data_IF_600108361706
#
_entry.id   IF_600108361706
#
_cell.length_a   1.000
_cell.length_b   1.000
_cell.length_c   1.000
_cell.angle_alpha   90.00
_cell.angle_beta   90.00
_cell.angle_gamma   90.00
#
_symmetry.space_group_name_H-M   'P 1'
#
loop_
_entity.id
_entity.type
_entity.pdbx_description
1 polymer ?
#
# COMPACT_ATOMS: atom_id res chain seq x y z
N UNK A 1 -91.10 -14.57 28.73
CA UNK A 1 -90.24 -16.24 29.27
C UNK A 1 -90.48 -16.87 27.83
N UNK A 2 -89.16 -17.18 27.02
CA UNK A 2 -88.84 -17.72 26.19
C UNK A 2 -87.20 -17.97 25.80
N UNK A 3 -86.33 -18.87 26.75
CA UNK A 3 -84.89 -18.75 26.51
C UNK A 3 -84.43 -19.55 25.05
N UNK A 4 -83.90 -18.62 23.98
CA UNK A 4 -83.52 -19.40 22.87
C UNK A 4 -81.74 -19.21 23.22
N UNK A 5 -81.51 -20.75 23.57
CA UNK A 5 -80.35 -21.11 23.48
C UNK A 5 -79.74 -21.52 22.03
N UNK A 6 -78.20 -21.17 22.15
CA UNK A 6 -77.24 -21.34 20.41
C UNK A 6 -76.39 -22.24 20.35
N UNK A 7 -76.69 -23.25 19.64
CA UNK A 7 -76.51 -24.76 19.51
C UNK A 7 -75.05 -24.76 19.57
N UNK A 8 -74.66 -25.68 20.20
CA UNK A 8 -72.69 -25.76 20.45
C UNK A 8 -72.40 -26.59 18.55
N UNK A 9 -71.49 -25.80 18.45
CA UNK A 9 -71.03 -26.33 17.41
C UNK A 9 -69.89 -27.82 17.79
N UNK A 10 -70.13 -28.83 17.12
CA UNK A 10 -69.01 -29.93 17.56
C UNK A 10 -67.94 -29.82 16.76
N UNK A 11 -66.95 -29.86 17.36
CA UNK A 11 -65.41 -30.01 16.72
C UNK A 11 -65.10 -30.67 15.37
N UNK A 12 -65.05 -29.61 13.84
CA UNK A 12 -64.16 -31.10 13.24
C UNK A 12 -62.67 -30.90 13.68
N UNK A 13 -61.93 -32.44 14.00
CA UNK A 13 -61.02 -32.63 14.14
C UNK A 13 -60.33 -32.22 13.25
N UNK A 14 -59.10 -31.31 13.53
CA UNK A 14 -58.02 -31.13 12.87
C UNK A 14 -57.79 -32.00 11.92
N UNK A 15 -57.02 -31.77 10.34
CA UNK A 15 -56.20 -32.36 9.54
C UNK A 15 -55.19 -33.51 10.49
N UNK A 16 -54.83 -35.19 10.72
CA UNK A 16 -53.51 -35.31 11.34
C UNK A 16 -52.63 -34.34 10.20
N UNK A 17 -51.52 -33.51 10.85
CA UNK A 17 -50.02 -33.27 9.85
C UNK A 17 -49.66 -34.53 10.03
N UNK A 18 -49.60 -35.40 8.57
CA UNK A 18 -48.86 -36.54 8.06
C UNK A 18 -48.41 -36.04 6.89
N UNK A 19 -46.98 -35.14 7.14
CA UNK A 19 -46.06 -35.22 6.33
C UNK A 19 -45.21 -34.11 6.61
N UNK A 20 -44.35 -34.56 7.36
CA UNK A 20 -42.75 -33.66 7.84
C UNK A 20 -41.70 -34.95 8.41
N UNK A 21 -40.96 -35.69 7.51
CA UNK A 21 -40.35 -36.71 7.25
C UNK A 21 -39.52 -36.11 8.65
N UNK A 22 -39.15 -37.07 9.50
CA UNK A 22 -38.19 -37.01 10.86
C UNK A 22 -36.77 -36.22 10.13
N UNK A 23 -36.83 -34.57 10.26
CA UNK A 23 -35.46 -34.40 9.85
C UNK A 23 -34.28 -34.68 11.19
N UNK A 24 -33.70 -35.32 10.64
CA UNK A 24 -32.41 -36.11 11.66
C UNK A 24 -31.87 -35.20 12.03
N UNK A 25 -32.54 -35.04 13.33
CA UNK A 25 -31.40 -33.71 14.16
C UNK A 25 -29.92 -33.81 14.19
N UNK A 26 -29.16 -33.12 13.19
CA UNK A 26 -27.85 -33.07 13.72
C UNK A 26 -26.85 -33.16 15.30
N UNK A 27 -25.88 -33.77 15.34
CA UNK A 27 -25.25 -33.19 16.37
C UNK A 27 -24.72 -32.01 15.99
N UNK A 28 -24.93 -31.19 17.49
CA UNK A 28 -24.56 -30.02 17.76
C UNK A 28 -22.76 -29.73 17.06
N UNK A 29 -22.35 -30.82 17.33
CA UNK A 29 -20.76 -30.42 17.03
C UNK A 29 -21.04 -30.29 15.16
N UNK A 30 -21.85 -31.20 14.18
CA UNK A 30 -21.88 -31.23 12.97
C UNK A 30 -22.57 -29.92 12.67
N UNK A 31 -23.06 -29.32 13.48
CA UNK A 31 -23.98 -27.99 12.59
C UNK A 31 -22.63 -26.70 13.03
N UNK A 32 -22.26 -27.14 14.29
CA UNK A 32 -20.65 -25.98 14.25
C UNK A 32 -19.71 -26.30 13.03
N UNK A 33 -19.38 -27.38 12.70
CA UNK A 33 -18.45 -27.61 11.90
C UNK A 33 -19.38 -27.14 10.15
N UNK A 34 -20.51 -27.79 10.25
CA UNK A 34 -20.93 -27.08 8.90
C UNK A 34 -21.45 -25.28 8.72
N UNK A 35 -21.34 -24.74 9.45
CA UNK A 35 -21.49 -23.25 9.44
C UNK A 35 -19.86 -23.00 9.71
N UNK A 36 -18.99 -23.55 10.05
CA UNK A 36 -17.33 -23.07 10.27
C UNK A 36 -16.87 -23.28 8.52
N UNK A 37 -17.50 -24.68 7.64
CA UNK A 37 -17.26 -24.76 6.45
C UNK A 37 -17.71 -24.12 5.62
N UNK A 38 -18.95 -23.34 6.09
CA UNK A 38 -19.14 -22.46 5.16
C UNK A 38 -18.97 -21.08 5.31
N UNK A 39 -18.58 -20.96 6.55
CA UNK A 39 -17.71 -19.63 6.67
C UNK A 39 -16.62 -19.20 5.87
N UNK A 40 -15.42 -20.63 6.20
CA UNK A 40 -14.06 -20.95 5.44
C UNK A 40 -14.49 -21.01 3.60
N UNK A 41 -16.02 -21.17 2.99
CA UNK A 41 -16.44 -21.04 2.11
C UNK A 41 -16.48 -19.05 1.70
N UNK A 42 -17.36 -18.55 2.15
CA UNK A 42 -17.06 -17.00 2.48
C UNK A 42 -15.91 -16.90 2.29
N UNK A 43 -14.93 -17.11 3.00
CA UNK A 43 -13.80 -16.63 3.07
C UNK A 43 -13.02 -16.90 2.10
N UNK A 44 -13.17 -17.85 1.24
CA UNK A 44 -12.05 -18.49 0.04
C UNK A 44 -12.54 -17.69 -1.40
N UNK A 45 -14.04 -17.54 -1.31
CA UNK A 45 -15.01 -16.68 -2.34
C UNK A 45 -13.96 -15.17 -2.28
N UNK A 46 -14.43 -14.46 -1.09
CA UNK A 46 -14.66 -12.91 -0.99
C UNK A 46 -12.72 -12.87 -1.38
N UNK A 47 -11.91 -13.71 -0.44
CA UNK A 47 -10.19 -13.73 -0.72
C UNK A 47 -10.03 -13.63 -2.47
N UNK A 48 -10.71 -14.48 -2.87
CA UNK A 48 -10.41 -14.73 -4.47
C UNK A 48 -10.84 -13.51 -5.16
N UNK A 49 -11.68 -12.70 -4.78
CA UNK A 49 -12.75 -11.64 -5.59
C UNK A 49 -11.74 -10.54 -5.28
N UNK A 50 -10.99 -10.56 -3.90
CA UNK A 50 -10.29 -9.01 -3.51
C UNK A 50 -8.79 -9.01 -3.63
N UNK A 51 -8.33 -9.92 -3.23
CA UNK A 51 -6.58 -10.45 -3.79
C UNK A 51 -6.84 -9.97 -5.29
N UNK A 52 -7.10 -9.34 -6.28
CA UNK A 52 -6.58 -9.00 -7.35
C UNK A 52 -5.87 -7.55 -6.93
N UNK A 53 -7.28 -6.72 -6.71
CA UNK A 53 -7.10 -5.41 -5.79
C UNK A 53 -5.66 -5.41 -5.51
N UNK A 54 -5.35 -5.89 -4.98
CA UNK A 54 -3.68 -5.45 -3.57
C UNK A 54 -2.69 -5.84 -4.91
N UNK A 55 -2.60 -6.77 -6.05
CA UNK A 55 -1.31 -7.19 -6.83
C UNK A 55 -1.87 -7.32 -8.17
N UNK A 56 -2.71 -5.95 -8.21
CA UNK A 56 -2.97 -5.61 -9.70
C UNK A 56 -2.17 -5.41 -10.80
N UNK A 57 -1.30 -4.31 -10.48
CA UNK A 57 0.07 -4.15 -11.18
C UNK A 57 0.78 -4.92 -11.69
N UNK A 58 0.92 -6.72 -10.75
CA UNK A 58 1.74 -7.65 -11.15
C UNK A 58 1.23 -8.50 -11.85
N UNK A 59 0.04 -8.83 -12.11
CA UNK A 59 -0.99 -9.32 -12.35
C UNK A 59 -1.38 -8.57 -14.26
N UNK A 60 -0.76 -7.58 -14.23
CA UNK A 60 -1.10 -6.66 -15.37
C UNK A 60 0.36 -7.75 -16.27
N UNK A 61 1.40 -6.75 -15.46
CA UNK A 61 2.68 -7.38 -15.61
C UNK A 61 3.10 -8.71 -16.22
N UNK A 62 2.54 -9.36 -15.61
CA UNK A 62 2.56 -11.26 -15.77
C UNK A 62 2.05 -11.78 -17.02
N UNK A 63 0.84 -10.71 -17.73
CA UNK A 63 0.53 -11.07 -18.75
C UNK A 63 0.25 -10.40 -20.10
N UNK A 64 1.76 -9.55 -19.46
CA UNK A 64 1.55 -8.56 -20.31
C UNK A 64 0.82 -7.51 -21.33
N UNK A 65 0.11 -7.17 -20.09
CA UNK A 65 -1.16 -6.21 -20.50
C UNK A 65 -1.22 -4.42 -19.72
N UNK A 66 -2.03 -3.49 -20.30
CA UNK A 66 -1.88 -2.59 -19.52
C UNK A 66 -2.73 -2.70 -18.12
N UNK A 67 -2.37 -1.54 -17.02
CA UNK A 67 -3.09 -1.85 -15.79
C UNK A 67 -4.34 -1.46 -16.52
N UNK A 68 -4.88 -0.59 -17.36
CA UNK A 68 -6.26 -0.33 -17.54
C UNK A 68 -6.81 -1.23 -18.27
N UNK A 69 -6.74 -2.76 -19.03
CA UNK A 69 -6.92 -3.67 -19.08
C UNK A 69 -7.03 -4.41 -18.11
N UNK A 70 -6.42 -4.48 -16.88
CA UNK A 70 -5.70 -5.20 -16.43
C UNK A 70 -7.30 -5.28 -15.04
N UNK A 71 -7.52 -3.85 -15.13
CA UNK A 71 -9.37 -3.51 -14.25
C UNK A 71 -10.44 -4.05 -14.76
N UNK A 72 -10.40 -4.61 -15.86
CA UNK A 72 -11.43 -5.33 -16.11
C UNK A 72 -11.55 -7.01 -15.81
N UNK A 73 -10.29 -7.11 -15.10
CA UNK A 73 -10.18 -8.35 -14.50
C UNK A 73 -11.09 -8.28 -12.93
N UNK A 74 -11.62 -6.65 -12.51
CA UNK A 74 -11.89 -6.39 -11.47
C UNK A 74 -13.68 -6.13 -11.57
N UNK A 75 -13.18 -5.09 -12.51
CA UNK A 75 -14.97 -4.84 -12.87
C UNK A 75 -15.74 -5.70 -13.73
N UNK A 76 -15.12 -6.29 -14.43
CA UNK A 76 -15.83 -7.56 -15.03
C UNK A 76 -16.25 -8.78 -14.25
N UNK A 77 -15.40 -8.80 -12.97
CA UNK A 77 -15.53 -10.06 -12.03
C UNK A 77 -16.99 -9.11 -11.18
N UNK A 78 -17.12 -8.67 -10.81
CA UNK A 78 -18.25 -7.90 -10.06
C UNK A 78 -19.16 -7.45 -10.89
N UNK A 79 -18.91 -7.32 -11.92
CA UNK A 79 -20.20 -7.11 -12.98
C UNK A 79 -20.95 -8.56 -13.07
N UNK A 80 -20.43 -9.43 -13.16
CA UNK A 80 -20.92 -10.98 -13.62
C UNK A 80 -21.51 -11.78 -12.35
N UNK A 81 -20.72 -11.10 -11.06
CA UNK A 81 -21.34 -11.63 -9.81
C UNK A 81 -22.52 -10.81 -9.52
N UNK A 82 -22.95 -9.81 -10.04
CA UNK A 82 -24.29 -9.16 -9.70
C UNK A 82 -25.36 -9.65 -10.67
N UNK A 83 -24.70 -10.10 -11.88
CA UNK A 83 -25.53 -11.09 -12.84
C UNK A 83 -25.95 -11.90 -13.00
N UNK A 84 -25.16 -12.51 -12.67
CA UNK A 84 -25.38 -14.53 -12.14
C UNK A 84 -26.43 -14.62 -11.06
N UNK A 85 -25.97 -13.87 -9.74
CA UNK A 85 -26.35 -14.08 -8.49
C UNK A 85 -28.20 -14.38 -8.96
N UNK A 86 -28.97 -13.75 -9.86
CA UNK A 86 -30.46 -14.29 -9.41
C UNK A 86 -30.88 -15.38 -10.50
N UNK A 87 -30.42 -14.83 -11.59
CA UNK A 87 -30.90 -16.47 -13.02
C UNK A 87 -30.48 -17.33 -12.44
N UNK A 88 -28.67 -17.29 -12.24
CA UNK A 88 -28.31 -18.64 -11.77
C UNK A 88 -28.71 -19.76 -10.30
N UNK A 89 -29.40 -18.76 -9.68
CA UNK A 89 -29.80 -19.08 -8.25
C UNK A 89 -31.22 -19.46 -8.57
N UNK A 90 -31.61 -19.16 -9.77
CA UNK A 90 -33.05 -19.75 -10.08
C UNK A 90 -33.01 -20.82 -10.85
N UNK A 91 -32.35 -21.21 -11.38
CA UNK A 91 -31.75 -22.45 -12.27
C UNK A 91 -31.59 -23.35 -11.18
N UNK A 92 -30.75 -23.62 -10.34
CA UNK A 92 -29.86 -24.26 -9.47
C UNK A 92 -30.74 -24.32 -7.90
N UNK A 93 -32.81 -23.98 -8.48
CA UNK A 93 -33.39 -23.86 -7.25
C UNK A 93 -33.72 -25.02 -6.60
N UNK A 94 -33.82 -26.27 -7.92
CA UNK A 94 -33.95 -27.49 -7.08
C UNK A 94 -32.71 -28.76 -6.97
N UNK A 95 -31.63 -27.81 -7.39
CA UNK A 95 -30.51 -28.99 -7.17
C UNK A 95 -30.21 -29.14 -5.34
N UNK A 96 -29.74 -30.45 -4.98
CA UNK A 96 -29.61 -30.81 -3.88
C UNK A 96 -28.44 -29.73 -3.28
N UNK A 97 -28.74 -28.65 -2.05
CA UNK A 97 -28.24 -27.71 -1.85
C UNK A 97 -26.80 -28.26 -1.21
N UNK A 98 -26.52 -29.68 -0.70
CA UNK A 98 -25.02 -30.30 -0.47
C UNK A 98 -23.98 -30.00 -1.31
N UNK A 99 -24.35 -30.42 -2.13
CA UNK A 99 -23.81 -31.01 -3.60
C UNK A 99 -23.44 -29.50 -4.49
N UNK A 100 -24.72 -28.80 -4.96
CA UNK A 100 -24.46 -27.68 -5.20
C UNK A 100 -23.36 -26.48 -4.12
N UNK A 101 -23.13 -26.67 -3.07
CA UNK A 101 -22.06 -25.88 -2.79
C UNK A 101 -20.50 -26.26 -2.28
N UNK A 102 -20.89 -27.91 -2.93
CA UNK A 102 -19.39 -28.27 -2.94
C UNK A 102 -18.94 -28.26 -4.38
N UNK A 103 -19.96 -28.08 -5.54
CA UNK A 103 -19.64 -27.86 -6.86
C UNK A 103 -18.98 -26.52 -6.83
N UNK A 104 -19.53 -25.38 -5.88
CA UNK A 104 -19.73 -24.23 -6.34
C UNK A 104 -17.76 -24.04 -5.79
N UNK A 105 -17.44 -24.60 -4.10
CA UNK A 105 -16.70 -24.57 -4.28
C UNK A 105 -15.27 -24.91 -4.90
N UNK A 106 -15.78 -26.24 -5.37
CA UNK A 106 -14.29 -27.08 -6.45
C UNK A 106 -14.36 -26.03 -7.78
N UNK A 107 -15.68 -25.16 -8.34
CA UNK A 107 -15.55 -24.31 -9.63
C UNK A 107 -14.73 -23.45 -8.86
N UNK A 108 -14.33 -22.54 -7.69
CA UNK A 108 -13.72 -21.66 -6.79
C UNK A 108 -12.33 -21.97 -7.29
N UNK A 109 -11.90 -23.73 -6.43
CA UNK A 109 -10.81 -24.36 -6.40
C UNK A 109 -10.05 -23.89 -8.09
N UNK A 110 -11.03 -24.89 -8.72
CA UNK A 110 -10.50 -25.43 -10.28
C UNK A 110 -10.13 -23.59 -10.75
N UNK A 111 -10.88 -22.25 -10.83
CA UNK A 111 -10.83 -21.19 -11.40
C UNK A 111 -9.88 -20.39 -11.20
N UNK A 112 -9.34 -20.64 -9.35
CA UNK A 112 -7.98 -20.37 -8.69
C UNK A 112 -6.64 -21.20 -9.52
N UNK A 113 -7.22 -22.45 -9.81
CA UNK A 113 -5.74 -23.10 -10.42
C UNK A 113 -5.49 -22.77 -11.64
N UNK A 114 -6.33 -22.91 -12.55
CA UNK A 114 -6.49 -21.94 -13.27
C UNK A 114 -5.77 -20.73 -13.44
N UNK A 115 -6.10 -20.19 -12.59
CA UNK A 115 -5.39 -18.61 -12.94
C UNK A 115 -3.98 -18.39 -12.44
N UNK A 116 -3.34 -19.37 -11.20
CA UNK A 116 -2.46 -19.86 -11.25
C UNK A 116 -1.38 -20.08 -12.32
N UNK A 117 -2.29 -20.62 -13.38
CA UNK A 117 -1.50 -20.83 -15.07
C UNK A 117 -1.56 -20.21 -15.82
N UNK A 118 -2.34 -19.04 -16.03
CA UNK A 118 -2.70 -18.74 -16.53
C UNK A 118 -1.54 -17.35 -17.40
N UNK A 119 -0.99 -17.75 -18.40
CA UNK A 119 0.36 -17.70 -19.26
C UNK A 119 -0.70 -16.16 -20.13
N UNK A 120 -1.60 -16.14 -20.18
CA UNK A 120 -1.71 -14.81 -21.09
C UNK A 120 -3.32 -14.26 -20.42
N UNK A 121 -3.53 -12.96 -20.87
CA UNK A 121 -5.15 -12.59 -20.07
C UNK A 121 -6.13 -12.95 -20.66
N UNK A 122 -6.17 -13.51 -21.28
CA UNK A 122 -7.86 -14.51 -22.18
C UNK A 122 -7.76 -15.45 -21.15
N UNK A 123 -7.01 -16.67 -20.54
CA UNK A 123 -6.94 -17.52 -19.87
C UNK A 123 -7.18 -16.53 -18.70
N UNK A 124 -6.68 -15.74 -17.74
CA UNK A 124 -7.08 -14.98 -17.09
C UNK A 124 -8.32 -14.36 -16.66
N UNK A 125 -8.75 -14.13 -17.65
CA UNK A 125 -9.86 -13.33 -17.24
C UNK A 125 -11.02 -14.74 -17.70
N UNK A 126 -11.06 -15.90 -18.31
CA UNK A 126 -11.96 -16.71 -18.46
C UNK A 126 -12.06 -17.43 -17.11
N UNK A 127 -10.99 -18.21 -16.30
CA UNK A 127 -10.60 -18.50 -15.05
C UNK A 127 -11.11 -17.09 -13.82
N UNK A 128 -10.96 -15.78 -14.17
CA UNK A 128 -11.94 -15.11 -13.44
C UNK A 128 -13.37 -15.13 -12.83
N UNK A 129 -13.96 -15.31 -14.36
CA UNK A 129 -15.70 -15.22 -14.84
C UNK A 129 -15.86 -16.52 -14.13
N UNK A 130 -15.06 -17.92 -14.64
CA UNK A 130 -15.76 -19.21 -13.98
C UNK A 130 -16.19 -18.47 -12.21
N UNK A 131 -14.89 -18.01 -11.63
CA UNK A 131 -15.17 -18.08 -10.02
C UNK A 131 -15.89 -16.91 -10.01
N UNK A 132 -16.33 -15.60 -10.83
CA UNK A 132 -17.74 -14.78 -10.66
C UNK A 132 -18.74 -15.51 -10.60
N UNK A 133 -19.21 -16.08 -11.78
CA UNK A 133 -20.38 -16.64 -11.91
C UNK A 133 -20.77 -18.00 -10.66
N UNK A 134 -19.66 -18.57 -10.13
CA UNK A 134 -19.69 -19.51 -9.04
C UNK A 134 -19.84 -18.50 -7.82
N UNK A 135 -19.67 -17.05 -7.18
CA UNK A 135 -19.65 -16.67 -6.72
C UNK A 135 -20.55 -16.19 -6.44
N UNK A 136 -21.12 -15.50 -7.28
CA UNK A 136 -22.16 -15.07 -7.47
C UNK A 136 -23.88 -15.99 -6.90
N UNK A 137 -23.80 -17.04 -7.21
CA UNK A 137 -24.50 -18.33 -6.74
C UNK A 137 -24.17 -18.62 -5.54
N UNK A 138 -22.96 -18.60 -4.96
CA UNK A 138 -22.52 -18.79 -3.33
C UNK A 138 -23.44 -17.43 -2.49
N UNK A 139 -23.11 -16.48 -3.10
CA UNK A 139 -23.56 -15.20 -2.38
C UNK A 139 -25.23 -15.42 -1.95
N UNK A 140 -25.84 -15.82 -3.18
CA UNK A 140 -27.36 -15.96 -3.08
C UNK A 140 -27.99 -16.97 -2.26
N UNK A 141 -27.15 -17.90 -1.90
CA UNK A 141 -27.33 -19.51 -1.26
C UNK A 141 -27.04 -19.43 0.38
N UNK A 142 -25.34 -18.48 0.49
CA UNK A 142 -24.70 -19.05 1.95
C UNK A 142 -25.60 -18.50 3.24
N UNK A 143 -26.55 -17.32 2.84
CA UNK A 143 -27.49 -17.04 4.13
C UNK A 143 -28.68 -17.95 4.22
N UNK A 144 -29.28 -18.21 3.02
CA UNK A 144 -30.30 -19.31 3.21
C UNK A 144 -29.87 -21.10 3.97
N UNK A 145 -28.12 -21.22 2.94
CA UNK A 145 -28.19 -22.42 3.93
C UNK A 145 -27.57 -22.18 5.52
N UNK A 146 -27.28 -21.14 6.25
CA UNK A 146 -27.15 -20.97 6.92
C UNK A 146 -28.41 -21.05 8.23
N UNK A 147 -29.24 -20.56 7.63
CA UNK A 147 -30.66 -20.77 8.05
C UNK A 147 -31.48 -21.87 8.03
N UNK A 148 -30.72 -22.55 6.92
CA UNK A 148 -31.06 -24.11 7.19
C UNK A 148 -30.61 -25.48 7.78
N UNK A 149 -29.17 -24.79 8.40
CA UNK A 149 -28.06 -25.91 8.97
C UNK A 149 -28.33 -25.50 10.74
N UNK A 150 -28.23 -24.37 10.61
CA UNK A 150 -28.71 -23.52 12.50
C UNK A 150 -30.40 -23.59 12.78
N UNK A 151 -29.83 -24.41 14.26
CA UNK A 151 -31.92 -24.04 15.23
C UNK A 151 -32.48 -23.02 15.12
N UNK A 152 -33.45 -22.69 14.61
CA UNK A 152 -34.26 -21.67 14.71
C UNK A 152 -33.79 -20.30 15.48
N UNK A 153 -33.85 -20.95 16.93
CA UNK A 153 -32.55 -20.09 17.71
C UNK A 153 -31.45 -19.73 17.65
N UNK A 154 -31.20 -19.97 16.76
CA UNK A 154 -29.38 -19.66 16.14
C UNK A 154 -29.57 -19.40 15.05
N UNK A 155 -30.20 -19.53 14.11
CA UNK A 155 -30.20 -19.13 12.78
C UNK A 155 -29.67 -17.34 12.60
N UNK A 156 -29.53 -16.59 13.28
CA UNK A 156 -28.78 -14.97 13.36
C UNK A 156 -27.55 -15.38 13.59
N UNK A 157 -27.16 -16.31 14.75
CA UNK A 157 -25.86 -16.14 14.67
C UNK A 157 -25.14 -17.13 13.91
N UNK A 158 -26.02 -18.17 13.42
CA UNK A 158 -24.86 -18.77 12.05
C UNK A 158 -24.83 -18.10 10.61
N UNK A 159 -25.74 -17.12 10.37
CA UNK A 159 -25.48 -16.27 9.22
C UNK A 159 -24.41 -15.19 9.59
N UNK A 160 -24.42 -14.40 10.73
CA UNK A 160 -23.30 -13.80 11.46
C UNK A 160 -21.92 -14.25 11.23
N UNK A 161 -22.12 -15.65 11.86
CA UNK A 161 -20.51 -16.64 11.56
C UNK A 161 -20.13 -16.72 10.23
N UNK A 162 -20.84 -17.01 9.31
CA UNK A 162 -20.59 -17.15 7.58
C UNK A 162 -20.52 -15.69 7.29
N UNK A 163 -20.97 -14.85 7.86
CA UNK A 163 -20.51 -13.42 7.13
C UNK A 163 -18.99 -12.63 8.25
N UNK A 164 -19.01 -13.31 9.11
CA UNK A 164 -17.54 -13.30 9.39
C UNK A 164 -16.51 -13.40 8.66
N UNK A 165 -16.89 -14.67 7.64
CA UNK A 165 -15.26 -15.09 6.81
C UNK A 165 -15.20 -13.82 6.03
N UNK A 166 -16.23 -13.22 5.39
CA UNK A 166 -16.17 -11.81 4.56
C UNK A 166 -15.00 -10.96 5.34
N UNK A 167 -15.94 -10.39 6.16
CA UNK A 167 -15.15 -9.56 7.38
C UNK A 167 -13.23 -10.24 7.28
N UNK A 168 -13.33 -11.27 7.70
CA UNK A 168 -11.75 -11.96 7.94
C UNK A 168 -10.61 -12.00 6.52
N UNK A 169 -11.72 -12.28 5.43
CA UNK A 169 -11.21 -11.90 4.34
C UNK A 169 -10.83 -10.72 3.52
N UNK A 170 -11.77 -9.85 4.31
CA UNK A 170 -11.43 -8.21 3.83
C UNK A 170 -9.80 -8.01 4.41
N UNK A 171 -9.86 -8.20 5.66
CA UNK A 171 -9.11 -7.93 6.89
C UNK A 171 -7.78 -8.53 6.26
N UNK A 172 -7.74 -9.92 6.17
CA UNK A 172 -6.35 -10.70 5.83
C UNK A 172 -6.19 -11.04 4.07
N UNK A 173 -7.03 -10.99 3.63
CA UNK A 173 -7.05 -11.37 1.84
C UNK A 173 -6.34 -10.27 1.05
N UNK A 174 -6.58 -8.87 1.07
CA UNK A 174 -6.07 -7.66 0.71
C UNK A 174 -4.70 -7.34 1.19
N UNK A 175 -4.49 -7.65 2.63
CA UNK A 175 -3.19 -7.32 2.77
C UNK A 175 -1.88 -8.35 2.96
N UNK A 176 -2.76 -9.54 2.94
CA UNK A 176 -1.54 -10.78 2.50
C UNK A 176 -1.68 -11.12 1.04
N UNK A 177 -1.88 -10.65 0.13
CA UNK A 177 -2.67 -10.58 -1.38
C UNK A 177 -1.36 -9.45 -1.91
N UNK A 178 -1.58 -8.66 -1.21
CA UNK A 178 -0.53 -7.16 -1.10
C UNK A 178 1.07 -7.68 -0.60
N UNK A 179 1.43 -8.17 0.21
CA UNK A 179 2.01 -8.84 1.58
C UNK A 179 2.61 -9.43 0.46
N UNK A 180 2.32 -10.88 -0.19
CA UNK A 180 2.79 -12.24 -0.99
C UNK A 180 3.45 -11.76 -2.33
N UNK A 181 2.54 -10.44 -3.09
CA UNK A 181 2.73 -9.74 -3.91
C UNK A 181 3.70 -8.96 -4.05
N UNK A 182 4.03 -8.21 -3.03
CA UNK A 182 5.41 -7.55 -3.03
C UNK A 182 6.33 -8.24 -1.97
N UNK A 183 6.42 -9.03 -1.60
CA UNK A 183 7.50 -9.90 -0.37
C UNK A 183 8.84 -10.51 -0.99
N UNK A 184 8.51 -10.69 -2.49
CA UNK A 184 9.86 -11.09 -3.46
C UNK A 184 10.25 -9.71 -3.59
N UNK A 185 11.00 -8.84 -3.03
CA UNK A 185 11.81 -7.80 -3.88
C UNK A 185 12.58 -6.75 -2.71
N UNK A 186 11.75 -6.60 -1.75
CA UNK A 186 12.15 -5.49 -0.91
C UNK A 186 13.76 -5.83 -0.07
N UNK A 187 14.76 -4.38 -0.53
CA UNK A 187 15.77 -4.24 0.42
C UNK A 187 15.72 -3.02 1.74
N UNK A 188 16.20 -3.65 2.33
CA UNK A 188 16.09 -2.53 3.47
C UNK A 188 17.39 -1.41 4.09
N UNK A 189 17.08 -0.34 4.55
CA UNK A 189 18.43 -0.09 5.16
C UNK A 189 18.64 -0.12 5.97
N UNK A 190 19.92 -0.24 6.74
CA UNK A 190 20.26 -0.17 8.02
C UNK A 190 21.34 0.68 8.44
N UNK A 191 21.42 1.68 9.33
CA UNK A 191 22.93 2.83 9.38
C UNK A 191 23.70 1.55 10.15
N UNK A 192 23.97 0.17 10.79
CA UNK A 192 24.63 -0.43 11.47
C UNK A 192 24.57 -2.03 11.81
N UNK A 193 25.33 -2.47 11.73
CA UNK A 193 25.24 -3.62 11.32
C UNK A 193 24.32 -4.68 12.53
N UNK A 194 23.97 -3.98 13.86
CA UNK A 194 23.03 -4.43 14.76
C UNK A 194 21.59 -4.15 14.41
N UNK A 195 21.66 -3.06 13.67
CA UNK A 195 20.26 -2.53 13.14
C UNK A 195 19.83 -3.40 12.02
N UNK A 196 20.72 -3.72 11.11
CA UNK A 196 21.09 -4.49 10.04
C UNK A 196 20.19 -6.29 10.35
N UNK A 197 21.11 -6.92 11.54
CA UNK A 197 20.16 -7.87 12.37
C UNK A 197 19.01 -8.16 12.83
N UNK A 198 18.70 -6.80 13.53
CA UNK A 198 17.45 -6.53 14.06
C UNK A 198 16.33 -6.07 12.77
N UNK A 199 16.88 -6.08 11.70
CA UNK A 199 15.88 -5.60 10.19
C UNK A 199 15.39 -7.00 9.69
N UNK A 200 16.69 -7.81 9.49
CA UNK A 200 16.50 -9.16 9.27
C UNK A 200 15.73 -9.95 9.97
N UNK A 201 15.73 -9.50 11.55
CA UNK A 201 15.30 -10.51 12.45
C UNK A 201 13.23 -10.37 12.19
N UNK A 202 13.55 -9.25 12.23
CA UNK A 202 12.11 -8.71 11.75
C UNK A 202 11.28 -8.60 10.51
N UNK A 203 12.06 -8.93 9.88
CA UNK A 203 11.73 -9.46 7.60
C UNK A 203 12.57 -9.92 7.32
N UNK A 204 12.45 -12.01 7.85
CA UNK A 204 13.27 -12.81 7.23
C UNK A 204 13.49 -12.51 5.99
N UNK A 205 12.15 -12.44 5.08
CA UNK A 205 12.31 -12.46 3.69
C UNK A 205 12.50 -11.69 3.14
N UNK A 206 13.05 -10.01 3.77
CA UNK A 206 13.75 -9.04 2.78
C UNK A 206 15.04 -9.88 2.05
N UNK A 207 15.34 -9.38 0.57
CA UNK A 207 16.03 -9.61 -0.47
C UNK A 207 17.68 -9.62 0.11
N UNK A 208 17.96 -8.25 0.32
CA UNK A 208 18.72 -7.45 1.23
C UNK A 208 18.85 -6.29 2.32
N UNK A 209 20.04 -6.18 3.14
CA UNK A 209 19.92 -5.08 3.62
C UNK A 209 20.82 -4.28 3.40
N UNK A 210 21.10 -2.86 2.72
CA UNK A 210 21.93 -2.14 2.78
C UNK A 210 22.53 -1.24 3.58
N UNK A 211 23.81 -1.49 4.29
CA UNK A 211 23.93 -1.18 5.42
C UNK A 211 24.63 -0.15 5.09
N UNK A 212 24.65 1.13 5.76
CA UNK A 212 25.33 2.55 5.64
C UNK A 212 24.97 3.78 6.48
N UNK A 213 25.94 4.52 7.31
CA UNK A 213 25.30 5.68 8.10
C UNK A 213 25.88 6.47 6.90
N UNK A 214 24.55 7.08 7.21
CA UNK A 214 24.76 8.52 5.66
C UNK A 214 25.04 9.76 6.57
N UNK A 215 25.21 9.95 7.87
CA UNK A 215 26.05 10.94 8.55
C UNK A 215 27.56 10.85 8.05
N UNK A 216 28.39 9.85 7.16
CA UNK A 216 29.45 10.11 7.47
C UNK A 216 29.52 9.78 5.55
N UNK A 217 30.66 10.52 4.83
CA UNK A 217 30.75 10.19 3.53
C UNK A 217 31.09 9.24 2.93
N UNK A 218 32.16 8.50 3.64
CA UNK A 218 32.64 7.13 3.11
C UNK A 218 31.37 6.21 3.45
N UNK A 219 30.87 5.86 4.40
CA UNK A 219 29.36 5.62 4.51
C UNK A 219 28.24 5.65 3.49
N UNK A 220 28.13 6.79 3.18
CA UNK A 220 27.03 7.34 2.14
C UNK A 220 27.57 6.44 0.72
N UNK A 221 29.03 7.07 0.62
CA UNK A 221 29.01 6.33 -0.98
C UNK A 221 29.24 4.88 -0.57
N UNK A 222 30.02 4.00 0.32
CA UNK A 222 30.06 2.76 -0.09
C UNK A 222 27.70 2.54 -0.46
N UNK A 223 26.95 2.97 0.49
CA UNK A 223 25.84 2.73 0.98
C UNK A 223 25.23 2.54 -0.98
N UNK A 224 25.62 4.38 -1.80
CA UNK A 224 25.29 4.05 -3.00
C UNK A 224 26.35 2.91 -3.76
N UNK A 225 27.14 2.69 -3.79
CA UNK A 225 27.33 1.21 -4.21
C UNK A 225 26.86 0.12 -4.25
N UNK A 226 26.58 -0.36 -2.91
CA UNK A 226 25.92 -1.50 -2.11
C UNK A 226 24.08 -1.26 -3.32
N UNK A 227 23.23 0.16 -3.24
CA UNK A 227 22.12 0.26 -3.61
C UNK A 227 22.54 -0.31 -5.59
N UNK A 228 23.51 -0.02 -6.09
CA UNK A 228 23.75 0.25 -7.24
C UNK A 228 23.88 -1.76 -8.20
N UNK A 229 24.51 -2.34 -6.75
CA UNK A 229 24.61 -4.00 -6.97
C UNK A 229 23.57 -4.30 -7.14
N UNK A 230 22.43 -3.62 -6.37
CA UNK A 230 21.19 -4.56 -6.00
C UNK A 230 20.24 -4.37 -6.99
N UNK A 231 20.25 -3.14 -7.88
CA UNK A 231 19.67 -2.86 -8.82
C UNK A 231 19.24 -1.23 -9.77
N UNK A 232 19.41 -1.54 -10.50
CA UNK A 232 19.19 -0.07 -11.32
C UNK A 232 17.33 0.51 -10.68
N UNK A 233 17.37 1.95 -10.36
CA UNK A 233 15.82 2.11 -9.50
C UNK A 233 15.13 3.15 -10.64
N UNK A 234 14.36 3.05 -10.73
CA UNK A 234 13.41 3.54 -11.66
C UNK A 234 13.12 5.47 -11.12
N UNK A 235 12.67 5.60 -9.70
CA UNK A 235 12.95 6.14 -8.57
C UNK A 235 13.45 6.33 -7.28
N UNK A 236 14.36 7.58 -6.95
CA UNK A 236 14.82 8.05 -5.42
C UNK A 236 14.00 8.44 -5.01
N UNK A 237 13.97 8.37 -3.64
CA UNK A 237 12.99 9.24 -2.97
C UNK A 237 14.07 9.58 -1.56
N UNK A 238 14.44 10.94 -1.10
CA UNK A 238 15.46 11.33 -0.21
C UNK A 238 14.91 11.25 1.04
N UNK A 239 14.09 10.53 1.42
CA UNK A 239 13.20 10.28 2.59
C UNK A 239 13.95 10.99 3.61
N UNK A 240 15.40 10.30 4.12
CA UNK A 240 16.16 9.93 5.44
C UNK A 240 16.78 11.41 5.51
N UNK A 241 16.07 11.93 6.81
CA UNK A 241 16.52 13.39 7.34
C UNK A 241 16.69 13.19 8.86
N UNK A 242 16.83 14.09 9.50
CA UNK A 242 17.18 14.64 10.77
C UNK A 242 16.64 15.70 10.93
N UNK A 243 15.74 15.69 12.70
CA UNK A 243 15.17 17.33 12.70
C UNK A 243 15.67 18.49 13.22
N UNK A 244 14.66 19.66 13.61
CA UNK A 244 14.85 20.76 14.22
C UNK A 244 15.54 20.86 15.70
N UNK A 245 15.58 19.69 16.35
CA UNK A 245 15.63 20.06 17.76
C UNK A 245 17.05 19.34 18.20
N UNK A 246 18.41 19.85 17.51
CA UNK A 246 19.59 20.10 18.00
C UNK A 246 19.74 21.09 18.75
N UNK A 247 20.05 21.13 19.98
CA UNK A 247 20.31 22.10 20.94
C UNK A 247 21.86 22.55 20.87
N UNK A 248 22.85 21.73 20.79
CA UNK A 248 24.12 22.32 19.49
C UNK A 248 24.87 21.75 18.74
N UNK A 249 25.70 22.07 18.02
CA UNK A 249 26.10 21.66 16.75
C UNK A 249 26.66 20.10 17.01
N UNK A 250 25.91 19.30 16.45
CA UNK A 250 26.63 17.70 16.67
C UNK A 250 27.43 17.31 15.54
N UNK A 251 28.48 17.09 15.56
CA UNK A 251 29.73 17.01 14.67
C UNK A 251 29.72 15.58 14.04
N UNK A 252 29.63 15.33 13.15
CA UNK A 252 29.95 13.66 12.49
C UNK A 252 31.39 13.24 12.24
N UNK A 253 31.78 11.92 11.84
CA UNK A 253 32.93 11.76 12.17
C UNK A 253 33.82 12.25 10.41
N UNK A 254 33.41 13.07 9.95
CA UNK A 254 34.09 14.16 8.97
C UNK A 254 34.16 15.22 9.06
N UNK A 255 33.67 15.77 10.63
CA UNK A 255 34.18 17.43 10.86
C UNK A 255 32.66 17.86 10.51
N UNK A 256 31.54 17.65 10.08
CA UNK A 256 30.36 18.35 9.47
C UNK A 256 29.45 18.44 10.37
N UNK A 257 28.40 19.51 10.16
CA UNK A 257 27.10 19.29 11.15
C UNK A 257 26.40 18.29 10.70
N UNK A 258 25.87 17.49 11.77
CA UNK A 258 24.87 16.26 11.51
C UNK A 258 23.85 16.65 10.63
N UNK A 259 22.86 17.92 10.61
CA UNK A 259 21.98 17.99 10.15
C UNK A 259 22.35 18.41 8.97
N UNK A 260 23.22 19.20 8.15
CA UNK A 260 24.10 19.96 6.95
C UNK A 260 24.31 17.63 6.42
N UNK A 261 25.07 17.14 7.13
CA UNK A 261 25.45 15.90 6.62
C UNK A 261 24.51 14.66 5.84
N UNK A 262 23.37 14.78 6.61
CA UNK A 262 22.57 14.11 6.62
C UNK A 262 21.38 14.38 4.99
N UNK A 263 21.10 15.41 5.69
CA UNK A 263 19.65 16.17 5.08
C UNK A 263 20.48 17.16 3.48
N UNK A 264 21.51 16.96 3.44
CA UNK A 264 22.06 18.06 2.15
C UNK A 264 23.15 16.93 1.42
N UNK A 265 24.17 17.00 2.40
CA UNK A 265 25.68 15.78 1.76
C UNK A 265 24.72 15.03 1.19
N UNK A 266 24.57 13.73 2.07
CA UNK A 266 23.73 12.57 1.52
C UNK A 266 23.32 12.46 0.49
N UNK A 267 21.55 13.28 0.12
CA UNK A 267 20.98 13.01 -0.95
C UNK A 267 21.92 13.27 -1.96
N UNK A 268 22.51 14.75 -1.86
CA UNK A 268 24.09 14.91 -3.30
C UNK A 268 24.67 13.95 -3.53
N UNK A 269 25.14 12.89 -2.50
CA UNK A 269 26.31 11.83 -2.88
C UNK A 269 25.62 10.98 -3.27
N UNK A 270 24.10 10.33 -2.68
CA UNK A 270 23.52 9.72 -3.42
C UNK A 270 22.90 9.47 -4.76
N UNK A 271 22.11 10.96 -4.85
CA UNK A 271 22.30 11.63 -6.38
C UNK A 271 23.12 11.22 -7.30
N UNK A 272 24.54 11.32 -6.93
CA UNK A 272 25.80 11.59 -7.89
C UNK A 272 26.22 10.57 -8.26
N UNK A 273 26.16 9.30 -7.33
CA UNK A 273 26.43 7.83 -7.53
C UNK A 273 25.51 6.71 -7.59
N UNK A 274 24.12 6.80 -7.66
CA UNK A 274 23.67 5.53 -7.63
C UNK A 274 22.96 6.16 -8.79
N UNK A 275 22.64 5.04 -9.73
CA UNK A 275 22.39 4.83 -11.01
C UNK A 275 21.47 5.60 -11.84
N UNK A 276 21.32 6.77 -12.41
CA UNK A 276 20.64 7.51 -13.20
C UNK A 276 18.92 7.26 -12.67
N UNK A 277 18.28 7.23 -12.18
CA UNK A 277 16.70 7.19 -12.07
C UNK A 277 15.72 8.43 -13.08
N UNK A 278 15.20 7.77 -13.43
CA UNK A 278 13.88 8.21 -14.11
C UNK A 278 13.34 9.96 -13.34
N UNK A 279 13.44 9.27 -11.98
CA UNK A 279 12.33 10.09 -11.29
C UNK A 279 13.48 10.53 -9.54
N UNK A 280 13.80 11.44 -9.42
CA UNK A 280 14.10 12.06 -8.26
C UNK A 280 13.14 12.90 -7.33
N UNK A 281 12.64 12.99 -6.18
CA UNK A 281 11.94 12.84 -5.51
C UNK A 281 13.02 13.70 -3.60
N UNK A 282 12.87 14.94 -3.41
CA UNK A 282 13.38 15.32 -2.63
C UNK A 282 12.67 15.89 -1.41
N UNK A 283 12.01 15.60 -0.24
CA UNK A 283 10.93 15.67 0.96
C UNK A 283 11.46 16.87 1.44
N UNK A 284 11.46 18.34 1.96
CA UNK A 284 11.52 19.40 2.13
C UNK A 284 10.55 19.86 3.30
N UNK A 285 10.61 21.14 3.40
CA UNK A 285 9.42 21.74 4.41
C UNK A 285 9.36 23.09 4.31
N UNK A 286 7.95 23.24 4.42
CA UNK A 286 7.64 24.91 4.57
C UNK A 286 8.44 25.71 5.17
N UNK A 287 9.02 25.56 6.39
CA UNK A 287 10.28 26.02 7.00
C UNK A 287 11.26 26.51 5.88
N UNK A 288 11.57 25.90 4.45
CA UNK A 288 12.66 26.57 3.80
C UNK A 288 12.73 27.84 3.09
N UNK A 289 11.41 27.82 3.29
CA UNK A 289 10.56 29.55 2.26
C UNK A 289 11.12 30.91 3.67
N UNK A 290 11.51 30.83 4.80
CA UNK A 290 11.94 31.66 5.39
C UNK A 290 13.34 31.38 6.10
N UNK A 291 14.10 30.39 5.53
CA UNK A 291 15.33 30.16 5.61
C UNK A 291 16.25 31.06 4.93
N UNK A 292 17.88 31.11 5.72
CA UNK A 292 18.92 31.74 5.04
C UNK A 292 19.30 31.12 3.90
N UNK A 293 19.53 31.77 2.71
CA UNK A 293 20.23 31.03 1.61
C UNK A 293 21.51 31.33 1.45
N UNK A 294 21.42 32.34 2.35
CA UNK A 294 23.68 32.25 2.55
C UNK A 294 24.54 30.97 2.71
N UNK A 295 25.19 30.53 1.97
CA UNK A 295 26.20 29.62 1.89
C UNK A 295 27.60 29.41 2.24
N UNK A 296 27.84 30.74 3.04
CA UNK A 296 29.56 30.99 3.02
C UNK A 296 29.38 30.64 4.53
N UNK A 297 28.46 30.13 5.28
CA UNK A 297 28.90 29.52 6.51
C UNK A 297 27.71 28.15 6.41
N UNK A 298 27.48 27.41 5.29
CA UNK A 298 26.65 26.74 5.33
C UNK A 298 27.10 25.30 6.78
N UNK A 299 28.37 25.32 7.41
CA UNK A 299 28.38 24.23 8.11
C UNK A 299 28.57 24.74 9.49
N UNK A 300 27.91 25.82 9.71
CA UNK A 300 27.99 26.90 10.86
C UNK A 300 29.47 26.37 11.68
N UNK A 301 30.40 27.32 11.28
CA UNK A 301 31.56 27.05 11.79
C UNK A 301 32.04 28.89 12.33
N UNK A 302 31.16 29.67 11.51
CA UNK A 302 31.66 31.29 12.05
C UNK A 302 30.05 31.10 12.97
N UNK A 303 29.22 31.24 12.58
CA UNK A 303 28.10 31.66 13.75
C UNK A 303 27.62 30.67 14.82
N UNK A 304 27.03 31.11 15.79
CA UNK A 304 26.36 30.21 16.85
C UNK A 304 25.23 29.65 16.61
N UNK A 305 25.20 28.21 17.07
CA UNK A 305 24.36 26.94 16.62
C UNK A 305 23.01 27.45 16.92
N UNK A 306 21.36 27.48 15.71
CA UNK A 306 20.49 27.38 16.07
C UNK A 306 20.39 25.89 15.36
N UNK A 307 19.56 25.44 16.09
CA UNK A 307 18.73 23.95 15.10
C UNK A 307 18.23 23.95 14.16
N UNK A 308 16.73 25.09 14.53
CA UNK A 308 15.39 25.74 13.84
C UNK A 308 16.32 26.36 12.17
N UNK A 309 16.91 27.14 12.53
CA UNK A 309 17.64 27.78 11.57
C UNK A 309 18.52 26.56 10.46
N UNK A 310 19.49 25.64 11.21
CA UNK A 310 19.80 24.65 10.87
C UNK A 310 19.47 24.00 9.63
N UNK A 311 18.20 23.58 10.64
CA UNK A 311 17.23 22.60 9.81
C UNK A 311 16.34 23.53 8.38
N UNK A 312 15.90 24.71 8.67
CA UNK A 312 15.56 24.97 7.78
C UNK A 312 16.21 25.61 6.63
N UNK A 313 17.39 25.51 6.80
CA UNK A 313 18.61 26.43 5.55
C UNK A 313 18.55 24.85 5.24
N UNK A 314 18.47 23.22 5.75
CA UNK A 314 18.73 22.39 5.32
C UNK A 314 17.33 21.54 4.18
N UNK A 315 16.68 22.08 4.66
CA UNK A 315 14.97 22.12 3.71
C UNK A 315 15.55 23.02 2.50
N UNK A 316 15.86 23.88 2.84
CA UNK A 316 16.14 24.97 0.98
C UNK A 316 17.07 24.10 0.27
N UNK A 317 18.36 23.50 1.16
CA UNK A 317 19.03 22.88 0.27
C UNK A 317 18.52 21.60 -0.25
N UNK A 318 17.76 21.42 -0.27
CA UNK A 318 16.78 19.93 -0.47
C UNK A 318 15.90 20.25 -1.87
N UNK A 319 15.32 22.28 -1.68
CA UNK A 319 14.90 22.43 -3.13
C UNK A 319 15.94 22.72 -3.89
N UNK A 320 17.12 23.47 -3.28
CA UNK A 320 17.90 23.56 -4.58
C UNK A 320 18.64 22.67 -5.07
N UNK A 321 18.92 21.30 -4.75
CA UNK A 321 18.95 20.28 -4.88
C UNK A 321 18.14 19.48 -6.05
N UNK A 322 17.18 19.18 -5.38
CA UNK A 322 15.96 19.37 -6.69
C UNK A 322 16.03 19.80 -8.31
N UNK A 323 16.35 21.24 -7.93
CA UNK A 323 15.77 22.37 -8.65
C UNK A 323 17.23 22.58 -9.55
N UNK A 324 18.60 21.67 -9.36
CA UNK A 324 20.14 21.88 -9.86
C UNK A 324 20.01 20.61 -10.24
N UNK A 325 19.48 19.39 -10.26
CA UNK A 325 19.25 18.29 -10.55
C UNK A 325 18.45 18.30 -11.92
N UNK A 326 17.58 19.05 -11.93
CA UNK A 326 16.24 19.20 -12.74
C UNK A 326 17.01 19.77 -14.05
N UNK A 327 17.84 20.99 -14.09
CA UNK A 327 18.55 21.39 -14.91
C UNK A 327 19.53 20.59 -15.62
N UNK A 328 20.24 20.19 -14.74
CA UNK A 328 21.57 19.00 -14.90
C UNK A 328 21.53 18.01 -15.86
N UNK A 329 20.51 17.33 -15.60
CA UNK A 329 19.67 15.95 -16.12
C UNK A 329 18.48 16.34 -16.66
N UNK A 330 18.31 16.75 -18.15
CA UNK A 330 17.15 16.92 -18.66
C UNK A 330 15.85 15.77 -18.54
N UNK A 331 16.58 14.79 -18.95
CA UNK A 331 15.91 13.61 -19.04
C UNK A 331 15.37 12.81 -17.45
N UNK A 332 15.32 13.90 -16.81
CA UNK A 332 15.38 12.72 -15.31
C UNK A 332 14.32 14.38 -14.52
N UNK A 333 13.10 13.87 -14.04
CA UNK A 333 12.50 14.42 -13.22
C UNK A 333 12.44 14.91 -12.30
N UNK A 334 12.69 15.59 -11.55
CA UNK A 334 13.66 16.21 -10.07
C UNK A 334 12.69 17.22 -9.71
N UNK A 335 11.82 16.75 -7.88
CA UNK A 335 10.89 17.68 -7.91
C UNK A 335 11.24 17.45 -5.84
N UNK A 336 10.61 18.37 -5.68
CA UNK A 336 10.44 19.24 -4.42
C UNK A 336 9.04 18.66 -3.59
N UNK A 337 9.15 18.75 -2.56
CA UNK A 337 7.72 18.53 -1.61
C UNK A 337 7.84 18.89 0.18
N UNK A 338 6.96 19.34 0.27
CA UNK A 338 7.01 19.59 1.77
C UNK A 338 5.43 18.05 2.19
N UNK A 339 5.75 17.01 3.47
CA UNK A 339 4.93 16.12 3.49
C UNK A 339 4.35 15.93 3.67
N UNK A 340 3.61 17.66 5.00
CA UNK A 340 2.76 17.84 6.36
C UNK A 340 3.39 17.41 7.53
N UNK A 341 2.71 18.55 8.50
CA UNK A 341 2.86 18.12 9.49
C UNK A 341 2.21 17.21 10.28
N UNK A 342 3.01 16.15 10.24
CA UNK A 342 2.15 14.60 10.67
C UNK A 342 2.70 14.30 11.92
N UNK A 343 2.38 13.49 13.01
CA UNK A 343 2.44 13.13 14.20
C UNK A 343 3.13 11.77 14.20
N UNK A 344 4.56 11.81 14.15
CA UNK A 344 5.91 11.29 14.43
C UNK A 344 6.71 11.72 15.11
N UNK A 345 7.72 10.55 15.23
CA UNK A 345 8.64 11.04 16.32
C UNK A 345 9.42 12.53 16.36
N UNK A 346 9.35 12.64 14.95
CA UNK A 346 9.88 14.07 14.36
C UNK A 346 9.20 15.15 14.78
N UNK A 347 7.48 14.84 14.04
CA UNK A 347 6.71 16.48 14.49
C UNK A 347 6.23 16.25 15.55
N UNK A 348 6.25 15.76 16.18
CA UNK A 348 5.86 15.94 17.71
C UNK A 348 3.96 15.80 17.61
N UNK A 349 3.92 15.27 19.38
CA UNK A 349 2.34 15.22 19.58
C UNK A 349 1.08 16.23 19.36
N UNK A 350 1.52 17.52 18.81
CA UNK A 350 1.20 18.93 18.27
C UNK A 350 0.89 18.70 17.09
N UNK A 351 1.70 17.76 16.12
CA UNK A 351 1.19 17.93 14.32
C UNK A 351 -0.22 17.69 13.94
N UNK A 352 -0.64 18.21 13.37
CA UNK A 352 -1.64 18.29 12.86
C UNK A 352 -2.29 17.46 11.58
N UNK A 353 -1.66 17.33 11.03
CA UNK A 353 -2.20 16.62 9.40
C UNK A 353 -2.12 15.30 9.95
N UNK A 354 -3.02 14.65 8.69
CA UNK A 354 -3.24 13.26 8.88
C UNK A 354 -1.89 12.52 8.33
N UNK A 355 -1.82 11.82 8.98
CA UNK A 355 -0.71 10.31 8.62
C UNK A 355 -0.74 9.54 7.45
N UNK A 356 -2.09 9.78 6.80
CA UNK A 356 -2.24 9.33 5.72
C UNK A 356 -1.86 9.70 4.60
N UNK A 357 -1.63 11.25 4.80
CA UNK A 357 -1.90 12.13 3.30
C UNK A 357 -0.29 12.05 3.52
N UNK A 358 0.52 12.27 4.46
CA UNK A 358 2.04 12.32 4.70
C UNK A 358 3.17 11.49 3.62
N UNK A 359 2.42 10.68 2.81
CA UNK A 359 3.47 9.88 1.93
C UNK A 359 2.74 10.14 0.55
N UNK A 360 1.21 10.33 0.14
CA UNK A 360 0.99 10.25 -1.06
C UNK A 360 1.41 11.19 -2.22
N UNK A 361 2.32 12.48 -1.59
CA UNK A 361 2.38 13.48 -3.24
C UNK A 361 4.32 12.48 -3.19
N UNK A 362 4.97 12.21 -2.09
CA UNK A 362 5.91 11.59 -2.68
C UNK A 362 5.68 10.05 -3.42
N UNK A 363 4.92 9.24 -3.19
CA UNK A 363 4.37 8.61 -3.82
C UNK A 363 3.97 8.78 -5.38
N UNK A 364 3.45 9.49 -5.47
CA UNK A 364 2.47 10.26 -6.68
C UNK A 364 3.56 10.44 -7.75
N UNK A 365 4.70 11.76 -6.99
CA UNK A 365 5.35 12.14 -7.98
C UNK A 365 6.68 11.07 -8.21
N UNK A 366 7.05 9.45 -7.60
CA UNK A 366 7.72 8.89 -7.87
C UNK A 366 7.50 7.90 -8.83
N UNK A 367 6.09 7.69 -9.28
CA UNK A 367 5.16 6.28 -9.84
C UNK A 367 4.13 7.25 -10.80
N UNK A 368 3.48 8.32 -10.26
CA UNK A 368 2.30 8.75 -11.26
C UNK A 368 2.55 9.37 -12.81
N UNK A 369 1.88 8.46 -13.58
CA UNK A 369 2.04 9.59 -15.44
C UNK A 369 1.00 10.18 -15.33
N UNK A 370 0.19 10.90 -14.46
CA UNK A 370 -0.38 12.20 -14.35
C UNK A 370 0.20 13.35 -14.99
N UNK A 371 0.20 14.25 -15.82
CA UNK A 371 0.87 15.51 -16.36
C UNK A 371 1.24 15.90 -15.19
N UNK A 372 0.64 16.06 -14.07
CA UNK A 372 0.81 17.45 -13.01
C UNK A 372 1.50 16.70 -12.13
N UNK A 373 2.26 14.99 -12.42
CA UNK A 373 3.37 14.64 -11.68
C UNK A 373 4.55 14.69 -12.64
N UNK A 374 4.41 14.66 -14.17
CA UNK A 374 5.12 14.59 -15.15
C UNK A 374 5.69 15.64 -15.35
N UNK A 375 6.58 16.47 -14.37
CA UNK A 375 7.14 17.55 -14.35
C UNK A 375 8.12 17.63 -13.82
N UNK A 376 9.09 18.52 -13.86
CA UNK A 376 10.19 18.70 -13.36
C UNK A 376 10.61 20.56 -12.84
N UNK A 377 11.64 20.40 -11.52
CA UNK A 377 11.62 21.87 -10.86
C UNK A 377 10.53 22.35 -10.56
N UNK A 378 9.59 21.26 -10.09
CA UNK A 378 8.17 21.63 -9.12
C UNK A 378 8.59 21.18 -7.63
N UNK A 379 7.69 22.07 -6.86
CA UNK A 379 7.49 22.10 -5.54
C UNK A 379 6.43 21.77 -5.36
N UNK A 380 5.63 21.07 -3.98
CA UNK A 380 4.60 20.66 -3.95
C UNK A 380 3.74 19.94 -2.52
N UNK A 381 2.23 20.41 -2.09
CA UNK A 381 2.20 20.22 -0.91
C UNK A 381 0.90 19.51 -1.23
N UNK A 382 0.50 18.17 -0.78
CA UNK A 382 -0.69 17.59 -0.72
C UNK A 382 -0.82 17.03 -2.65
N UNK A 383 -0.01 16.86 -3.15
CA UNK A 383 0.24 16.57 -5.23
C UNK A 383 -0.54 18.38 -5.70
N UNK A 384 -0.09 19.41 -4.81
CA UNK A 384 -0.71 20.91 -5.18
C UNK A 384 0.33 21.53 -5.46
N UNK A 385 0.66 22.25 -6.42
CA UNK A 385 1.90 23.26 -6.44
C UNK A 385 1.86 24.33 -5.49
N UNK A 386 3.22 24.73 -4.59
CA UNK A 386 3.04 25.40 -3.87
C UNK A 386 4.21 26.41 -4.42
N UNK A 387 4.45 27.94 -3.29
CA UNK A 387 5.60 28.45 -3.54
C UNK A 387 7.11 28.57 -2.90
N UNK A 388 8.00 28.80 -3.54
CA UNK A 388 9.25 28.68 -2.62
C UNK A 388 10.13 29.89 -2.49
N UNK A 389 11.01 29.40 -1.51
CA UNK A 389 11.80 30.62 -1.22
C UNK A 389 12.41 31.23 -2.51
N UNK A 390 12.52 32.43 -2.70
CA UNK A 390 13.01 33.40 -3.89
C UNK A 390 14.62 32.80 -3.85
N UNK A 391 15.25 32.65 -3.66
CA UNK A 391 16.80 31.71 -3.96
C UNK A 391 16.17 30.54 -4.85
N UNK A 392 15.53 29.89 -4.60
CA UNK A 392 15.43 28.65 -4.89
C UNK A 392 15.77 28.20 -6.63
N UNK A 393 15.26 29.24 -7.45
CA UNK A 393 15.14 29.42 -8.51
C UNK A 393 16.45 29.94 -9.57
N UNK A 394 17.55 30.84 -8.31
CA UNK A 394 18.77 31.11 -8.78
C UNK A 394 19.47 30.28 -9.19
N UNK A 395 19.94 29.96 -10.41
CA UNK A 395 20.63 29.05 -11.07
C UNK A 395 22.40 29.45 -10.35
N UNK A 396 22.74 30.47 -9.62
CA UNK A 396 24.15 30.73 -9.37
C UNK A 396 24.04 30.37 -8.09
N UNK A 397 22.75 30.02 -7.28
CA UNK A 397 23.00 29.40 -5.89
C UNK A 397 22.72 28.03 -5.94
N UNK A 398 22.11 27.39 -6.77
CA UNK A 398 21.94 26.05 -7.60
C UNK A 398 23.31 25.33 -7.35
N UNK A 399 24.25 26.12 -8.60
CA UNK A 399 25.36 25.69 -8.69
C UNK A 399 26.69 25.37 -7.53
N UNK A 400 25.99 26.96 -6.82
CA UNK A 400 27.24 27.18 -5.87
C UNK A 400 27.37 25.87 -4.36
N UNK A 401 25.82 25.60 -4.74
CA UNK A 401 25.10 24.43 -4.01
C UNK A 401 25.84 23.19 -4.13
N UNK A 402 26.20 22.72 -5.40
CA UNK A 402 26.55 21.45 -6.07
C UNK A 402 28.00 21.78 -5.65
N UNK A 403 29.18 22.95 -6.02
CA UNK A 403 30.14 22.99 -6.10
C UNK A 403 30.78 22.82 -4.59
N UNK A 404 30.10 23.19 -3.32
CA UNK A 404 30.23 23.08 -1.74
C UNK A 404 29.67 21.62 -1.94
N UNK A 405 29.21 21.16 -2.07
CA UNK A 405 28.96 19.76 -1.93
C UNK A 405 29.62 18.62 -2.75
N UNK A 406 30.54 18.80 -3.57
CA UNK A 406 31.50 18.35 -4.58
C UNK A 406 32.86 18.45 -3.84
N UNK A 407 33.41 19.47 -3.43
CA UNK A 407 34.50 19.88 -2.46
C UNK A 407 34.02 18.59 -1.12
N UNK A 408 33.80 19.11 -0.35
CA UNK A 408 33.62 18.47 0.99
C UNK A 408 33.09 16.81 0.41
N UNK A 409 32.41 16.33 -0.55
CA UNK A 409 32.38 14.86 -0.53
C UNK A 409 33.42 14.47 -1.35
N UNK A 410 34.14 15.41 -2.20
CA UNK A 410 35.24 14.78 -3.28
C UNK A 410 35.30 14.17 -4.37
N UNK A 411 33.27 14.51 -4.76
CA UNK A 411 32.74 13.90 -5.69
C UNK A 411 33.08 15.23 -6.98
N UNK A 412 32.90 14.45 -7.87
CA UNK A 412 32.44 15.71 -9.12
C UNK A 412 31.40 14.79 -10.11
N UNK A 413 30.82 15.60 -10.10
CA UNK A 413 29.11 15.43 -11.25
C UNK A 413 29.86 15.35 -12.37
N UNK A 414 28.82 14.46 -12.85
CA UNK A 414 28.86 14.42 -14.27
C UNK A 414 27.72 14.80 -15.09
N UNK A 415 27.90 16.09 -15.35
CA UNK A 415 26.91 17.05 -15.78
C UNK A 415 26.71 16.75 -17.61
N UNK A 416 25.58 15.97 -17.86
CA UNK A 416 25.43 15.68 -19.51
C UNK A 416 24.12 15.42 -19.58
#
# INVERSE_FOLDING_TARGET
>A
MTDHAIPQHRGVPAPKAAFIGEIKRRSPLAEALAVVALSLGTFAFVSTELVPIGILPQMAEGVGVSLGQAGFLVTGFALLVAIAATPFTAVTGRWNRKWLMLSLLFACTLGNVLTYFAENYAVLLASRLIVAAANGIFWSTAASMAVRIAPEKHAVRATSAVYGGLALASVLGIPAGTFLGNYAGWRIHARNDERAKAAMAALPAAHAVLEGDVSTIRATMRLAENANRHGPYDAVIHNVAVGYREPQRIETGDGLPHVFAVNTLAPFILTALIGRPKRLVYPSSGLHRNASADLDDITWAKRRWDGTEAYSESKLHDVLLAFAFARYWPDVLSNALEPGWVSTRMGGSAATDDLDQAHRTQSWLAVSDDPAAVVTAGYFYHMQPREVHADARNHQQQDRLIEICERLSGLKLEIR
#
